data_IF_676605579473
#
_entry.id   IF_676605579473
#
_cell.length_a   1.000
_cell.length_b   1.000
_cell.length_c   1.000
_cell.angle_alpha   90.00
_cell.angle_beta   90.00
_cell.angle_gamma   90.00
#
_symmetry.space_group_name_H-M   'P 1'
#
loop_
_entity.id
_entity.type
_entity.pdbx_description
1 polymer ?
#
# COMPACT_ATOMS: atom_id res chain seq x y z
N UNK A 1 2.93 11.96 1.22
CA UNK A 1 3.29 11.38 1.12
C UNK A 1 3.80 10.77 -0.25
N UNK A 2 4.92 10.52 -0.69
CA UNK A 2 5.55 11.04 -1.83
C UNK A 2 5.44 9.50 -2.90
N UNK A 3 5.90 9.47 -4.06
CA UNK A 3 6.12 8.30 -4.42
C UNK A 3 6.81 7.48 -4.15
N UNK A 4 8.15 7.62 -3.95
CA UNK A 4 9.43 6.93 -2.87
C UNK A 4 8.91 6.33 -1.92
N UNK A 5 7.83 6.86 -0.76
CA UNK A 5 7.64 6.06 0.24
C UNK A 5 6.61 5.03 -0.46
N UNK A 6 5.92 5.09 -1.37
CA UNK A 6 4.71 4.16 -1.97
C UNK A 6 5.78 3.06 -2.43
N UNK A 7 7.06 3.31 -2.90
CA UNK A 7 8.06 2.36 -3.61
C UNK A 7 8.48 1.73 -2.58
N UNK A 8 9.19 2.07 -1.38
CA UNK A 8 9.79 1.65 -0.52
C UNK A 8 8.66 1.00 0.15
N UNK A 9 7.22 0.94 0.26
CA UNK A 9 6.42 0.36 1.31
C UNK A 9 6.29 -1.18 0.56
N UNK A 10 6.29 -0.51 -1.02
CA UNK A 10 6.23 -1.88 -2.16
C UNK A 10 7.06 -2.70 -1.99
N UNK A 11 8.43 -2.49 -1.72
CA UNK A 11 9.79 -3.51 -1.38
C UNK A 11 9.43 -3.72 -0.68
N UNK A 12 9.09 -3.39 0.47
CA UNK A 12 8.92 -4.30 2.34
C UNK A 12 7.98 -5.03 1.80
N UNK A 13 6.70 -4.64 1.69
CA UNK A 13 5.77 -6.03 1.20
C UNK A 13 6.32 -7.21 0.43
N UNK A 14 6.81 -6.62 -1.25
CA UNK A 14 7.57 -7.96 -1.70
C UNK A 14 8.88 -8.62 -1.06
N UNK A 15 9.63 -8.28 0.10
CA UNK A 15 10.90 -8.80 0.85
C UNK A 15 10.34 -9.32 1.83
N UNK A 16 8.75 -9.60 2.39
CA UNK A 16 8.12 -9.74 3.95
C UNK A 16 7.64 -11.19 3.29
N UNK A 17 7.36 -10.60 1.66
CA UNK A 17 6.19 -11.61 1.21
C UNK A 17 7.01 -13.46 1.04
N UNK A 18 8.09 -13.19 0.77
CA UNK A 18 8.76 -14.48 0.62
C UNK A 18 9.68 -15.01 1.83
N UNK A 19 9.58 -16.08 2.41
CA UNK A 19 9.58 -16.82 3.70
C UNK A 19 11.26 -17.38 3.58
N UNK A 20 11.70 -17.05 4.01
CA UNK A 20 13.41 -17.49 4.17
C UNK A 20 13.72 -18.75 3.79
N UNK A 21 12.79 -19.66 4.36
CA UNK A 21 13.19 -21.15 4.40
C UNK A 21 11.85 -22.03 3.58
N UNK A 22 11.72 -20.99 2.10
CA UNK A 22 10.49 -22.28 1.76
C UNK A 22 9.42 -22.70 2.17
N UNK A 23 9.10 -22.54 3.22
CA UNK A 23 8.28 -22.90 4.21
C UNK A 23 7.22 -21.66 4.38
N UNK A 24 5.57 -22.12 3.87
CA UNK A 24 4.79 -21.41 4.25
C UNK A 24 4.89 -19.45 5.13
N UNK A 25 4.71 -18.61 5.13
CA UNK A 25 4.70 -17.61 5.82
C UNK A 25 4.10 -18.07 7.10
N UNK A 26 4.34 -17.46 8.22
CA UNK A 26 3.91 -18.07 9.95
C UNK A 26 2.74 -17.30 9.58
N UNK A 27 1.32 -17.47 10.21
CA UNK A 27 0.28 -16.75 11.11
C UNK A 27 1.12 -15.13 11.32
N UNK A 28 1.52 -14.82 11.80
CA UNK A 28 2.55 -13.86 12.47
C UNK A 28 2.60 -13.01 11.27
N UNK A 29 3.70 -13.42 10.61
CA UNK A 29 4.05 -12.38 8.93
C UNK A 29 2.39 -12.69 7.88
N UNK A 30 1.82 -13.88 8.03
CA UNK A 30 0.47 -13.16 7.28
C UNK A 30 -0.33 -11.94 7.90
N UNK A 31 -0.67 -12.08 9.02
CA UNK A 31 -1.33 -11.02 9.73
C UNK A 31 -0.03 -9.84 9.66
N UNK A 32 0.81 -9.59 9.44
CA UNK A 32 1.46 -8.36 9.39
C UNK A 32 1.22 -8.34 7.68
N UNK A 33 1.55 -9.14 6.63
CA UNK A 33 1.42 -8.74 5.40
C UNK A 33 0.02 -8.59 5.12
N UNK A 34 -1.25 -8.58 5.88
CA UNK A 34 -2.26 -8.31 5.59
C UNK A 34 -2.82 -6.65 6.34
N UNK A 35 -2.46 -6.28 7.25
CA UNK A 35 -2.34 -5.53 7.72
C UNK A 35 -1.53 -3.96 6.81
N UNK A 36 -0.50 -4.56 6.32
CA UNK A 36 0.05 -4.02 5.53
C UNK A 36 -0.23 -3.52 4.19
N UNK A 37 -1.34 -4.64 4.17
CA UNK A 37 -1.88 -4.25 2.58
C UNK A 37 -2.86 -3.30 2.96
N UNK A 38 -3.89 -3.84 3.58
CA UNK A 38 -4.77 -2.94 4.58
C UNK A 38 -4.90 -1.55 4.27
N UNK A 39 -3.53 -1.44 4.48
CA UNK A 39 -2.52 0.51 4.77
C UNK A 39 -2.36 0.77 3.26
N UNK A 40 -1.87 -0.15 2.79
CA UNK A 40 -1.74 0.09 1.41
C UNK A 40 -3.16 0.65 0.29
N UNK A 41 -3.97 0.04 0.72
CA UNK A 41 -5.26 -0.03 0.16
C UNK A 41 -5.81 1.22 0.70
N UNK A 42 -5.76 1.70 2.12
CA UNK A 42 -6.47 3.05 2.69
C UNK A 42 -5.66 4.06 1.66
N UNK A 43 -4.38 3.69 1.91
CA UNK A 43 -3.80 5.27 1.17
C UNK A 43 -4.24 5.16 -0.40
N UNK A 44 -4.27 4.55 -0.80
CA UNK A 44 -4.14 4.32 -2.43
C UNK A 44 -5.89 5.27 -2.40
N UNK A 45 -7.07 4.70 -2.33
CA UNK A 45 -8.00 5.31 -1.89
C UNK A 45 -7.92 6.86 -1.45
N UNK A 46 -7.29 7.00 -0.19
CA UNK A 46 -7.07 8.31 -0.15
C UNK A 46 -6.92 9.13 -1.13
N UNK A 47 -5.30 8.84 -1.83
CA UNK A 47 -5.00 9.42 -3.24
C UNK A 47 -6.05 9.38 -4.40
N UNK A 48 -6.53 8.87 -4.44
CA UNK A 48 -7.72 8.54 -5.42
C UNK A 48 -8.84 9.12 -5.26
N UNK A 49 -9.13 9.14 -3.73
CA UNK A 49 -10.25 10.34 -3.35
C UNK A 49 -9.62 11.88 -3.95
N UNK A 50 -8.57 12.63 -3.06
CA UNK A 50 -7.92 13.75 -3.36
C UNK A 50 -7.96 13.85 -5.01
N UNK A 51 -7.34 13.22 -5.93
CA UNK A 51 -7.43 13.50 -7.48
C UNK A 51 -8.62 13.47 -7.90
N UNK A 52 -9.95 12.72 -7.60
CA UNK A 52 -10.80 13.10 -7.89
C UNK A 52 -11.54 14.45 -7.49
N UNK A 53 -11.38 14.81 -6.11
CA UNK A 53 -11.62 16.35 -5.56
C UNK A 53 -10.62 17.01 -6.51
N UNK A 54 -9.84 17.29 -6.39
CA UNK A 54 -9.04 18.19 -6.93
C UNK A 54 -9.42 18.04 -8.95
N UNK A 55 -9.81 17.36 -9.07
CA UNK A 55 -10.13 17.09 -10.60
C UNK A 55 -11.89 17.92 -11.13
N UNK A 56 -12.54 17.88 -10.12
CA UNK A 56 -13.79 18.60 -9.98
C UNK A 56 -13.39 19.54 -9.74
N UNK A 57 -12.54 20.50 -8.92
CA UNK A 57 -12.30 22.04 -8.95
C UNK A 57 -11.82 22.59 -9.81
N UNK A 58 -10.80 21.71 -10.34
CA UNK A 58 -10.77 22.24 -12.22
C UNK A 58 -11.53 22.06 -13.44
N UNK A 59 -12.67 21.71 -13.07
CA UNK A 59 -13.89 21.66 -13.59
C UNK A 59 -14.86 22.45 -13.88
N UNK A 60 -15.01 23.31 -13.09
CA UNK A 60 -15.83 24.68 -12.67
C UNK A 60 -15.12 26.10 -12.21
N UNK A 61 -13.85 26.40 -13.21
CA UNK A 61 -13.02 27.47 -13.04
C UNK A 61 -12.96 27.71 -14.44
#
# INVERSE_FOLDING_TARGET
MDLEELTFWFEVVQRTSVPDNGNQLTSEEKAALVQSCQVLAQIAQLFADQIAGHTSDLQFR
#
